data_IF_240453223574
#
_entry.id   IF_240453223574
#
_cell.length_a   1.000
_cell.length_b   1.000
_cell.length_c   1.000
_cell.angle_alpha   90.00
_cell.angle_beta   90.00
_cell.angle_gamma   90.00
#
_symmetry.space_group_name_H-M   'P 1'
#
loop_
_entity.id
_entity.type
_entity.pdbx_description
1 polymer ?
#
# COMPACT_ATOMS: atom_id res chain seq x y z
N UNK A 1 -7.18 -15.81 -13.99
CA UNK A 1 -6.02 -14.87 -13.97
C UNK A 1 -6.82 -13.50 -13.79
N UNK A 2 -5.71 -12.81 -12.59
CA UNK A 2 -5.85 -11.77 -12.11
C UNK A 2 -5.39 -10.47 -12.53
N UNK A 3 -4.70 -10.71 -13.49
CA UNK A 3 -4.16 -9.31 -14.20
C UNK A 3 -4.88 -7.86 -14.37
N UNK A 4 -6.53 -8.05 -14.47
CA UNK A 4 -6.99 -7.22 -14.29
C UNK A 4 -7.90 -6.60 -13.02
N UNK A 5 -7.27 -7.38 -11.88
CA UNK A 5 -7.98 -7.17 -10.46
C UNK A 5 -6.80 -6.65 -9.72
N UNK A 6 -5.81 -6.23 -10.24
CA UNK A 6 -4.96 -4.98 -9.89
C UNK A 6 -4.89 -3.56 -9.79
N UNK A 7 -4.79 -2.37 -8.78
CA UNK A 7 -4.56 -1.15 -9.24
C UNK A 7 -3.44 -0.21 -8.65
N UNK A 8 -2.99 0.03 -9.52
CA UNK A 8 -1.78 0.97 -9.46
C UNK A 8 -2.39 2.28 -7.82
N UNK A 9 -1.68 2.23 -7.37
CA UNK A 9 -1.60 3.46 -6.19
C UNK A 9 -0.45 4.19 -6.17
N UNK A 10 -0.71 5.37 -5.41
CA UNK A 10 0.57 6.18 -5.58
C UNK A 10 0.25 6.03 -3.67
N UNK A 11 1.64 6.07 -3.49
CA UNK A 11 2.13 5.49 -2.02
C UNK A 11 3.36 6.89 -1.69
N UNK A 12 3.11 7.39 -0.26
CA UNK A 12 3.97 8.62 0.04
C UNK A 12 4.84 7.65 1.42
N UNK A 13 5.95 7.54 1.01
CA UNK A 13 6.97 7.21 1.96
C UNK A 13 7.35 7.78 3.33
N UNK A 14 6.93 6.85 4.59
CA UNK A 14 7.17 7.40 5.96
C UNK A 14 9.32 8.19 5.87
N UNK A 15 9.27 9.13 6.08
CA UNK A 15 10.23 9.92 5.77
C UNK A 15 11.26 9.25 6.77
N UNK A 16 12.78 8.77 6.83
CA UNK A 16 14.15 8.28 7.80
C UNK A 16 13.36 7.07 8.40
N UNK A 17 12.31 6.36 7.33
CA UNK A 17 12.18 5.17 7.54
C UNK A 17 12.38 4.00 6.07
N UNK A 18 13.31 2.85 6.99
CA UNK A 18 14.37 2.00 6.01
C UNK A 18 14.35 0.56 6.18
N UNK A 19 13.22 -0.27 6.46
CA UNK A 19 13.30 -1.89 6.56
C UNK A 19 13.92 -2.75 5.57
N UNK A 20 14.99 -2.75 6.67
CA UNK A 20 16.46 -3.92 5.41
C UNK A 20 16.84 -3.49 3.81
N UNK A 21 16.65 -2.13 4.02
CA UNK A 21 16.40 -1.33 2.76
C UNK A 21 15.67 -1.46 1.84
N UNK A 22 14.36 -1.16 2.33
CA UNK A 22 13.05 -0.91 1.70
C UNK A 22 12.52 -0.06 1.98
N UNK A 23 11.56 0.59 1.22
CA UNK A 23 10.84 2.15 1.59
C UNK A 23 9.63 1.06 2.55
N UNK A 24 8.83 2.06 3.32
CA UNK A 24 8.29 2.00 4.49
C UNK A 24 6.68 2.99 3.69
N UNK A 25 6.39 2.26 3.55
CA UNK A 25 4.65 3.31 3.27
C UNK A 25 4.07 3.83 4.42
N UNK A 26 3.91 5.46 4.33
CA UNK A 26 3.16 5.88 5.56
C UNK A 26 1.46 6.35 5.01
N UNK A 27 1.51 6.79 3.77
CA UNK A 27 0.37 6.90 3.29
C UNK A 27 -0.01 5.96 1.82
N UNK A 28 -1.57 6.16 1.54
CA UNK A 28 -1.91 5.75 0.25
C UNK A 28 -2.86 6.61 -0.73
N UNK A 29 -2.19 6.53 -1.53
CA UNK A 29 -3.78 7.87 -2.48
C UNK A 29 -3.98 6.56 -3.39
N UNK A 30 -5.21 6.76 -3.45
CA UNK A 30 -6.38 5.47 -4.09
C UNK A 30 -7.34 6.12 -4.73
N UNK A 31 -7.38 6.43 -5.76
CA UNK A 31 -8.99 7.19 -6.21
C UNK A 31 -8.98 8.88 -6.29
N UNK A 32 -7.70 9.68 -5.77
CA UNK A 32 -8.10 10.99 -5.09
C UNK A 32 -7.96 10.79 -3.74
N UNK A 33 -8.48 9.78 -2.89
CA UNK A 33 -8.64 9.87 -1.44
C UNK A 33 -7.17 9.36 -0.74
N UNK A 34 -6.28 9.72 0.23
CA UNK A 34 -5.56 9.73 1.19
C UNK A 34 -5.55 8.88 2.23
N UNK A 35 -5.12 7.39 2.44
CA UNK A 35 -5.56 6.26 3.35
C UNK A 35 -4.06 6.36 4.50
N UNK A 36 -4.55 6.74 5.99
CA UNK A 36 -2.80 6.07 6.81
C UNK A 36 -2.40 4.85 6.62
N UNK A 37 -1.53 4.66 6.54
CA UNK A 37 -0.91 3.03 7.18
C UNK A 37 -0.74 3.01 8.31
N UNK A 38 -1.95 2.67 9.37
CA UNK A 38 -1.61 2.34 10.80
C UNK A 38 -0.34 1.45 11.25
N UNK A 39 -0.20 0.45 10.31
CA UNK A 39 1.06 -0.23 10.93
C UNK A 39 1.23 -0.84 9.60
N UNK A 40 2.86 -1.22 9.26
CA UNK A 40 3.08 -2.33 8.68
C UNK A 40 3.34 -3.51 9.47
N UNK A 41 2.77 -4.44 8.92
CA UNK A 41 2.90 -6.06 9.73
C UNK A 41 3.79 -6.98 9.61
N UNK A 42 3.71 -6.54 8.03
CA UNK A 42 5.09 -7.83 7.51
C UNK A 42 5.61 -7.17 6.09
N UNK A 43 7.01 -7.10 6.29
CA UNK A 43 7.40 -6.81 4.70
C UNK A 43 8.19 -8.36 4.27
N UNK A 44 8.05 -8.67 2.73
CA UNK A 44 8.75 -10.26 2.36
C UNK A 44 8.50 -10.08 1.05
N UNK A 45 9.62 -11.00 0.38
CA UNK A 45 9.42 -10.98 -1.28
C UNK A 45 8.14 -11.84 -1.77
N UNK A 46 7.44 -11.24 -2.62
CA UNK A 46 6.05 -12.07 -3.07
C UNK A 46 6.64 -13.25 -4.20
N UNK A 47 5.53 -14.06 -3.88
CA UNK A 47 6.18 -15.20 -4.22
C UNK A 47 5.31 -15.36 -6.04
N UNK A 48 5.56 -16.34 -6.47
CA UNK A 48 4.84 -16.60 -8.09
C UNK A 48 6.13 -16.01 -9.18
N UNK A 49 6.00 -16.23 -10.46
CA UNK A 49 6.72 -15.95 -11.06
C UNK A 49 5.83 -14.43 -11.82
N UNK A 50 4.90 -13.84 -11.64
CA UNK A 50 4.64 -12.74 -11.99
C UNK A 50 5.12 -11.71 -10.65
N UNK A 51 4.98 -12.09 -9.93
CA UNK A 51 5.78 -11.33 -8.22
C UNK A 51 7.21 -11.06 -8.76
N UNK A 52 8.14 -11.67 -9.80
CA UNK A 52 9.43 -11.09 -9.73
C UNK A 52 9.73 -10.27 -9.30
N UNK A 53 10.99 -10.02 -8.41
CA UNK A 53 11.64 -8.98 -8.04
C UNK A 53 10.51 -7.70 -7.49
N UNK A 54 9.51 -8.17 -6.70
CA UNK A 54 8.33 -7.77 -5.90
C UNK A 54 8.18 -7.76 -4.43
N UNK A 55 7.96 -6.87 -3.86
CA UNK A 55 7.89 -6.90 -2.31
C UNK A 55 6.53 -6.95 -1.77
N UNK A 56 6.23 -7.87 -1.48
CA UNK A 56 4.64 -7.61 -0.66
C UNK A 56 4.86 -7.40 0.54
N UNK A 57 3.74 -6.15 1.38
CA UNK A 57 3.69 -5.95 2.50
C UNK A 57 2.28 -6.04 2.99
N UNK A 58 2.09 -6.39 4.60
CA UNK A 58 1.39 -6.64 5.27
C UNK A 58 0.93 -5.37 5.56
N UNK A 59 -0.11 -4.63 5.72
CA UNK A 59 -0.58 -3.34 6.18
C UNK A 59 -1.73 -3.28 6.86
N UNK A 60 -1.90 -2.14 7.55
CA UNK A 60 -3.15 -1.85 8.20
C UNK A 60 -3.79 -0.36 8.33
N UNK A 61 -4.85 -0.09 7.34
CA UNK A 61 -6.04 0.80 6.68
C UNK A 61 -7.37 0.71 7.27
N UNK A 62 -7.32 1.43 8.36
CA UNK A 62 -8.73 1.45 8.68
C UNK A 62 -9.17 -0.02 9.77
N UNK A 63 -8.25 -0.10 10.31
CA UNK A 63 -8.45 -1.46 11.24
C UNK A 63 -8.38 -2.94 10.47
N UNK A 64 -8.10 -2.40 8.87
CA UNK A 64 -8.37 -3.95 8.31
C UNK A 64 -7.07 -4.09 7.05
N UNK A 65 -6.79 -4.91 7.61
CA UNK A 65 -5.28 -5.58 6.86
C UNK A 65 -5.62 -5.77 5.30
N UNK A 66 -4.56 -5.31 4.79
CA UNK A 66 -4.53 -5.47 3.18
C UNK A 66 -2.95 -5.79 2.46
N UNK A 67 -2.44 -6.33 1.56
CA UNK A 67 -1.64 -6.63 1.01
C UNK A 67 -1.07 -5.64 -0.07
N UNK A 68 -0.50 -4.72 0.00
CA UNK A 68 0.15 -3.84 -1.06
C UNK A 68 1.62 -4.37 -1.62
N UNK A 69 2.11 -4.46 -2.66
CA UNK A 69 3.10 -4.41 -3.68
C UNK A 69 3.67 -3.61 -4.02
N UNK A 70 4.87 -3.91 -4.17
CA UNK A 70 5.95 -3.01 -4.59
C UNK A 70 7.02 -3.48 -5.99
N UNK A 71 6.94 -2.98 -6.97
CA UNK A 71 8.06 -3.67 -7.90
C UNK A 71 9.27 -3.29 -7.93
N UNK A 72 9.68 -2.13 -7.24
CA UNK A 72 10.57 -1.38 -7.35
C UNK A 72 10.78 -0.25 -8.08
N UNK A 73 9.39 0.47 -8.86
CA UNK A 73 9.15 1.36 -9.55
C UNK A 73 7.75 2.17 -9.23
N UNK A 74 6.83 0.87 -8.72
CA UNK A 74 5.16 1.15 -9.06
C UNK A 74 5.05 0.46 -7.33
N UNK A 75 3.56 0.97 -7.28
CA UNK A 75 3.02 0.55 -5.58
C UNK A 75 1.50 0.14 -6.33
N UNK A 76 0.86 -1.19 -5.98
CA UNK A 76 -0.87 -1.80 -6.14
C UNK A 76 -1.10 -2.48 -5.34
N UNK A 77 -2.48 -2.62 -5.40
CA UNK A 77 -2.67 -3.63 -4.76
C UNK A 77 -4.06 -4.88 -5.64
N UNK A 78 -4.48 -5.37 -5.06
CA UNK A 78 -4.67 -6.40 -5.43
C UNK A 78 -6.42 -6.12 -5.27
N UNK A 79 -7.49 -6.16 -6.11
CA UNK A 79 -8.53 -5.59 -6.11
C UNK A 79 -9.42 -7.11 -5.15
N UNK A 80 -10.10 -6.35 -4.15
CA UNK A 80 -10.83 -7.57 -3.47
C UNK A 80 -12.34 -6.78 -3.21
N UNK A 81 -13.35 -7.69 -2.49
CA UNK A 81 -14.56 -7.47 -2.74
C UNK A 81 -14.48 -6.27 -0.76
N UNK A 82 -13.63 -6.69 0.02
CA UNK A 82 -13.50 -5.90 1.24
C UNK A 82 -12.84 -4.48 1.09
N UNK A 83 -11.96 -4.12 0.00
CA UNK A 83 -11.66 -2.75 -0.56
C UNK A 83 -12.72 -1.76 0.14
N UNK A 84 -14.23 -1.76 -0.30
CA UNK A 84 -15.13 -1.09 0.22
C UNK A 84 -15.31 -0.64 1.48
N UNK A 85 -14.75 -1.68 2.45
CA UNK A 85 -14.41 -1.43 4.17
C UNK A 85 -13.30 -0.97 4.36
N UNK A 86 -12.29 -1.36 3.54
CA UNK A 86 -10.77 -1.15 3.91
C UNK A 86 -10.80 0.46 3.55
N UNK A 87 -11.41 1.34 2.14
CA UNK A 87 -11.39 2.37 1.67
C UNK A 87 -12.50 3.48 1.80
N UNK A 88 -13.36 3.10 2.60
CA UNK A 88 -14.59 3.75 2.94
C UNK A 88 -14.25 5.00 3.56
N UNK A 89 -13.22 5.13 4.29
CA UNK A 89 -13.28 6.26 4.97
C UNK A 89 -11.33 6.63 5.28
N UNK A 90 -10.82 7.88 4.66
CA UNK A 90 -9.91 8.39 4.71
C UNK A 90 -9.36 8.59 5.79
N UNK A 91 -8.37 8.11 6.10
CA UNK A 91 -7.76 8.62 7.32
C UNK A 91 -7.27 9.73 7.56
N UNK A 92 -6.40 10.51 6.48
CA UNK A 92 -6.21 12.20 6.78
C UNK A 92 -6.64 12.85 5.59
N UNK A 93 -6.60 13.80 5.65
CA UNK A 93 -6.75 14.99 4.55
C UNK A 93 -5.49 14.99 3.40
N UNK A 94 -6.12 15.72 2.53
CA UNK A 94 -4.56 15.92 1.77
C UNK A 94 -3.71 16.93 2.01
N UNK A 95 -4.04 17.91 2.98
CA UNK A 95 -3.19 18.91 3.78
C UNK A 95 -1.98 18.38 4.52
N UNK A 96 -2.61 16.96 5.31
CA UNK A 96 -1.95 16.45 6.39
C UNK A 96 -0.92 15.61 5.58
N UNK A 97 -1.38 14.68 4.00
CA UNK A 97 -0.67 13.49 3.14
C UNK A 97 0.44 15.18 2.65
N UNK A 98 0.60 16.13 2.56
CA UNK A 98 1.27 16.92 2.05
C UNK A 98 2.82 17.61 2.80
N UNK A 99 2.18 17.68 4.41
CA UNK A 99 2.64 17.85 5.60
C UNK A 99 3.75 17.23 5.88
N UNK A 100 4.16 15.99 5.52
CA UNK A 100 4.90 14.89 5.87
C UNK A 100 6.22 15.10 5.45
#
# INVERSE_FOLDING_TARGET
MVFGMTSRINVILKQDWNRNGLPVPYIIEKDGQFYKVQDVKQIRAASGRQYRNTVKYLVNINGHDKYVFYDGYFWYILNEDEDQRTFANPAVSPSEAIAI
#
